data_IF_232258023519
#
_entry.id   IF_232258023519
#
_cell.length_a   1.000
_cell.length_b   1.000
_cell.length_c   1.000
_cell.angle_alpha   90.00
_cell.angle_beta   90.00
_cell.angle_gamma   90.00
#
_symmetry.space_group_name_H-M   'P 1'
#
loop_
_entity.id
_entity.type
_entity.pdbx_description
1 polymer ?
#
# COMPACT_ATOMS: atom_id res chain seq x y z
N UNK A 1 14.08 12.21 -1.77
CA UNK A 1 13.60 11.62 -2.90
C UNK A 1 13.40 10.08 -3.12
N UNK A 2 14.40 9.67 -2.72
CA UNK A 2 13.59 7.96 -3.21
C UNK A 2 12.69 6.88 -2.75
N UNK A 3 12.01 8.05 -1.32
CA UNK A 3 10.77 7.23 -0.44
C UNK A 3 9.74 7.67 -1.55
N UNK A 4 9.74 9.26 -1.96
CA UNK A 4 8.69 9.78 -3.02
C UNK A 4 8.67 9.32 -4.14
N UNK A 5 9.41 8.36 -4.35
CA UNK A 5 9.46 7.80 -5.85
C UNK A 5 8.69 6.40 -5.22
N UNK A 6 8.99 5.52 -4.09
CA UNK A 6 8.50 4.70 -3.68
C UNK A 6 6.98 4.59 -3.40
N UNK A 7 6.81 5.83 -2.91
CA UNK A 7 5.45 6.26 -2.53
C UNK A 7 4.04 6.15 -3.77
N UNK A 8 5.15 7.19 -4.85
CA UNK A 8 4.26 7.27 -6.02
C UNK A 8 4.35 6.13 -7.12
N UNK A 9 5.21 5.25 -6.89
CA UNK A 9 5.05 4.23 -7.63
C UNK A 9 4.12 3.05 -7.22
N UNK A 10 3.63 3.12 -5.66
CA UNK A 10 3.08 2.07 -5.24
C UNK A 10 1.72 2.56 -5.22
N UNK A 11 1.25 3.76 -5.26
CA UNK A 11 -0.22 4.55 -5.40
C UNK A 11 -0.39 4.10 -7.35
N UNK A 12 0.29 4.40 -8.32
CA UNK A 12 -0.04 4.20 -9.45
C UNK A 12 -0.05 2.45 -9.30
N UNK A 13 0.57 1.85 -8.78
CA UNK A 13 0.54 0.23 -9.30
C UNK A 13 -1.17 0.18 -8.91
N UNK A 14 -1.19 0.43 -7.72
CA UNK A 14 -2.64 0.30 -6.75
C UNK A 14 -3.67 0.91 -7.68
N UNK A 15 -3.68 2.07 -8.46
CA UNK A 15 -4.52 2.75 -9.21
C UNK A 15 -4.82 2.08 -10.70
N UNK A 16 -3.96 1.41 -10.91
CA UNK A 16 -3.79 0.85 -12.06
C UNK A 16 -4.31 -0.63 -12.26
N UNK A 17 -4.11 -1.15 -10.68
CA UNK A 17 -4.95 -2.03 -10.89
C UNK A 17 -6.55 -1.76 -10.26
N UNK A 18 -6.78 -0.90 -9.81
CA UNK A 18 -8.42 -0.48 -9.84
C UNK A 18 -8.88 -0.31 -10.63
N UNK A 19 -7.97 0.23 -11.48
CA UNK A 19 -8.75 0.43 -13.03
C UNK A 19 -9.04 -0.48 -14.22
N UNK A 20 -8.14 -1.77 -13.85
CA UNK A 20 -7.68 -2.99 -14.72
C UNK A 20 -9.45 -3.30 -14.24
N UNK A 21 -9.44 -3.96 -12.82
CA UNK A 21 -10.66 -4.41 -12.22
C UNK A 21 -11.93 -3.94 -12.26
N UNK A 22 -12.34 -2.66 -12.38
CA UNK A 22 -13.36 -2.17 -12.74
C UNK A 22 -13.66 -1.87 -14.44
N UNK A 23 -13.04 -2.17 -15.33
CA UNK A 23 -12.77 -2.07 -16.49
C UNK A 23 -13.38 -3.74 -16.42
N UNK A 24 -12.90 -4.52 -16.05
CA UNK A 24 -12.86 -5.97 -16.73
C UNK A 24 -14.47 -6.26 -15.62
N UNK A 25 -15.27 -6.01 -14.92
CA UNK A 25 -16.08 -6.48 -14.08
C UNK A 25 -17.31 -5.68 -14.47
N UNK A 26 -17.20 -4.86 -15.28
CA UNK A 26 -17.90 -3.64 -15.94
C UNK A 26 -19.13 -2.82 -15.14
N UNK A 27 -19.79 -2.09 -15.51
CA UNK A 27 -20.43 -1.07 -14.39
C UNK A 27 -21.78 -1.82 -14.27
N UNK A 28 -21.66 -2.85 -13.51
CA UNK A 28 -23.36 -3.56 -12.83
C UNK A 28 -23.82 -1.79 -11.71
N UNK A 29 -25.22 -2.69 -11.29
CA UNK A 29 -25.94 -1.60 -10.76
C UNK A 29 -25.64 -1.41 -9.46
N UNK A 30 -24.55 -2.51 -8.74
CA UNK A 30 -23.83 -2.59 -7.46
C UNK A 30 -22.44 -1.92 -7.94
N UNK A 31 -21.68 -1.39 -8.89
CA UNK A 31 -20.79 -0.80 -9.02
C UNK A 31 -20.32 0.30 -8.90
N UNK A 32 -21.62 1.17 -8.47
CA UNK A 32 -21.29 2.85 -7.81
C UNK A 32 -20.88 2.80 -6.19
N UNK A 33 -21.02 1.76 -5.12
CA UNK A 33 -21.28 1.42 -3.87
C UNK A 33 -19.79 1.23 -3.85
N UNK A 34 -19.28 -0.33 -4.87
CA UNK A 34 -17.87 -0.90 -4.91
C UNK A 34 -17.08 0.17 -5.13
N UNK A 35 -16.99 1.29 -6.38
CA UNK A 35 -16.36 2.32 -7.12
C UNK A 35 -16.02 3.20 -5.77
N UNK A 36 -17.11 3.38 -4.94
CA UNK A 36 -16.90 4.38 -3.88
C UNK A 36 -16.12 3.94 -2.35
N UNK A 37 -16.24 2.89 -2.50
CA UNK A 37 -15.63 2.34 -1.41
C UNK A 37 -14.07 2.25 -1.66
N UNK A 38 -13.85 1.45 -3.04
CA UNK A 38 -12.57 1.40 -3.74
C UNK A 38 -12.25 2.65 -3.36
N UNK A 39 -12.26 3.51 -4.14
CA UNK A 39 -11.74 4.88 -3.84
C UNK A 39 -11.86 5.47 -2.68
N UNK A 40 -12.55 5.37 -1.87
CA UNK A 40 -12.28 5.43 0.11
C UNK A 40 -11.18 5.08 0.80
N UNK A 41 -10.85 3.66 -0.43
CA UNK A 41 -9.81 2.77 0.58
C UNK A 41 -8.56 3.09 -0.24
N UNK A 42 -8.52 3.54 -1.45
CA UNK A 42 -7.29 4.04 -2.23
C UNK A 42 -7.06 5.24 -1.11
N UNK A 43 -7.67 6.35 -0.74
CA UNK A 43 -7.09 7.60 -0.14
C UNK A 43 -6.70 6.76 1.32
N UNK A 44 -7.24 5.78 1.68
CA UNK A 44 -6.78 5.32 3.04
C UNK A 44 -5.26 4.76 2.64
N UNK A 45 -4.92 4.19 1.80
CA UNK A 45 -3.81 3.57 1.54
C UNK A 45 -2.98 4.99 1.26
N UNK A 46 -3.24 5.85 0.45
CA UNK A 46 -2.40 6.56 0.31
C UNK A 46 -2.05 7.32 2.01
N UNK A 47 -2.70 7.72 2.17
CA UNK A 47 -2.46 8.19 3.80
C UNK A 47 -1.35 7.52 4.41
N UNK A 48 -1.98 5.75 4.97
CA UNK A 48 -0.83 5.39 5.22
C UNK A 48 0.42 5.27 4.62
N UNK A 49 0.71 5.05 3.15
CA UNK A 49 1.98 5.46 2.55
C UNK A 49 2.53 6.54 3.10
N UNK A 50 2.06 7.83 3.34
CA UNK A 50 2.27 9.23 3.18
C UNK A 50 2.64 9.26 4.92
N UNK A 51 2.54 8.26 5.45
CA UNK A 51 3.09 8.46 7.01
C UNK A 51 4.23 7.82 7.33
N UNK A 52 4.26 6.71 6.28
CA UNK A 52 5.57 5.90 6.36
C UNK A 52 6.63 6.71 5.90
N UNK A 53 6.40 7.41 4.50
CA UNK A 53 7.12 8.35 3.62
C UNK A 53 8.14 9.27 4.83
N UNK A 54 7.36 10.19 5.19
CA UNK A 54 7.02 11.44 6.36
C UNK A 54 8.09 11.01 7.33
N UNK A 55 8.09 9.82 7.84
CA UNK A 55 8.84 9.50 8.64
C UNK A 55 10.17 9.85 9.19
N UNK A 56 10.39 10.54 10.39
CA UNK A 56 11.76 10.78 10.80
C UNK A 56 11.89 10.66 11.78
N UNK A 57 13.58 10.11 12.00
CA UNK A 57 14.25 9.33 12.95
C UNK A 57 13.96 8.65 13.07
N UNK A 58 14.05 7.39 14.42
CA UNK A 58 13.90 6.44 14.88
C UNK A 58 12.61 5.93 15.97
N UNK A 59 12.26 4.98 16.07
CA UNK A 59 11.00 4.30 16.67
C UNK A 59 11.28 2.68 17.25
N UNK A 60 11.08 3.43 18.99
CA UNK A 60 11.06 2.13 19.38
C UNK A 60 9.75 1.76 19.60
N UNK A 61 9.45 0.00 19.12
CA UNK A 61 8.48 -0.42 19.14
C UNK A 61 8.72 -2.02 19.89
N UNK A 62 7.95 -1.98 20.91
CA UNK A 62 7.64 -3.00 21.61
C UNK A 62 9.45 -3.36 22.20
N UNK A 63 10.24 -2.68 22.34
CA UNK A 63 11.70 -2.52 22.46
C UNK A 63 12.08 -3.01 21.05
N UNK A 64 12.22 -2.87 20.08
CA UNK A 64 12.41 -3.08 18.98
C UNK A 64 12.93 -1.67 18.54
N UNK A 65 14.32 -1.04 18.42
CA UNK A 65 14.42 0.57 17.26
C UNK A 65 14.48 0.36 15.98
N UNK A 66 13.02 0.60 15.23
CA UNK A 66 12.77 0.60 13.79
C UNK A 66 13.73 1.71 13.50
N UNK A 67 14.61 1.97 12.61
CA UNK A 67 15.15 3.45 12.04
C UNK A 67 14.79 3.35 10.59
N UNK A 68 15.02 4.82 10.26
CA UNK A 68 14.54 5.43 8.77
C UNK A 68 14.75 4.56 7.57
N UNK A 69 15.61 3.19 7.89
CA UNK A 69 16.18 2.32 7.06
C UNK A 69 15.55 0.98 6.69
N UNK A 70 15.02 0.91 7.69
CA UNK A 70 13.61 -0.06 7.71
C UNK A 70 12.35 0.16 7.08
N UNK A 71 11.86 1.46 7.21
CA UNK A 71 11.12 2.23 6.30
C UNK A 71 11.12 2.44 5.14
N UNK A 72 12.42 2.71 4.49
CA UNK A 72 12.89 2.85 3.63
C UNK A 72 12.71 1.18 2.49
N UNK A 73 13.33 0.06 3.29
CA UNK A 73 13.20 -1.32 2.78
C UNK A 73 11.62 -1.68 2.91
N UNK A 74 11.15 -1.43 3.48
CA UNK A 74 9.73 -1.54 3.43
C UNK A 74 8.84 -0.79 2.22
N UNK A 75 9.05 0.36 2.15
CA UNK A 75 8.49 1.17 0.81
C UNK A 75 8.69 0.56 -0.26
N UNK A 76 9.81 0.14 -0.38
CA UNK A 76 10.28 -0.60 -1.77
C UNK A 76 10.08 -2.08 -2.09
N UNK A 77 10.49 -2.90 -0.68
CA UNK A 77 9.38 -3.89 -0.46
C UNK A 77 8.04 -3.74 -1.27
N UNK A 78 7.29 -2.97 -0.58
CA UNK A 78 5.83 -2.73 -1.29
C UNK A 78 5.66 -2.75 -2.86
N UNK A 79 6.13 -1.79 -3.35
CA UNK A 79 6.48 -1.42 -4.54
C UNK A 79 6.73 -2.81 -5.68
N UNK A 80 7.62 -4.34 -5.26
CA UNK A 80 8.24 -4.79 -5.59
C UNK A 80 6.90 -5.86 -5.44
N UNK A 81 6.66 -6.11 -4.53
CA UNK A 81 5.30 -7.18 -4.50
C UNK A 81 3.49 -6.40 -5.03
N UNK A 82 3.50 -5.38 -4.95
CA UNK A 82 2.53 -4.57 -5.75
C UNK A 82 3.05 -5.06 -7.74
N UNK A 83 4.04 -4.85 -8.00
CA UNK A 83 4.54 -5.22 -9.33
C UNK A 83 4.36 -6.50 -9.78
N UNK A 84 5.01 -7.36 -8.67
CA UNK A 84 4.65 -9.18 -8.96
C UNK A 84 3.12 -9.16 -8.69
N UNK A 85 2.19 -8.79 -8.26
CA UNK A 85 0.97 -9.14 -8.03
C UNK A 85 0.31 -8.44 -8.79
N UNK A 86 0.54 -7.87 -9.44
CA UNK A 86 -0.15 -7.06 -10.69
C UNK A 86 0.71 -7.86 -12.12
N UNK A 87 1.42 -8.63 -12.16
CA UNK A 87 2.09 -8.75 -12.92
C UNK A 87 1.47 -10.84 -12.99
N UNK A 88 1.23 -11.20 -11.51
CA UNK A 88 0.14 -12.06 -11.16
C UNK A 88 -1.16 -12.18 -12.04
N UNK A 89 -1.68 -11.77 -11.50
CA UNK A 89 -3.41 -11.12 -11.93
C UNK A 89 -3.45 -10.88 -13.42
N UNK A 90 -2.68 -10.83 -14.15
CA UNK A 90 -2.41 -9.87 -15.33
C UNK A 90 -2.09 -11.79 -16.16
N UNK A 91 -1.16 -12.63 -15.53
CA UNK A 91 -1.02 -14.17 -16.29
C UNK A 91 -2.33 -14.92 -15.57
N UNK A 92 -2.57 -14.54 -14.12
CA UNK A 92 -3.63 -16.00 -14.24
C UNK A 92 -5.49 -15.02 -14.93
N UNK A 93 -4.90 -14.02 -15.56
CA UNK A 93 -5.94 -13.81 -15.99
C UNK A 93 -6.07 -13.94 -17.67
N UNK A 94 -4.98 -13.84 -18.27
CA UNK A 94 -4.43 -14.36 -19.54
C UNK A 94 -4.75 -15.97 -19.73
N UNK A 95 -4.46 -16.71 -18.46
CA UNK A 95 -3.67 -18.26 -18.77
C UNK A 95 -4.82 -18.92 -18.32
N UNK A 96 -5.24 -18.63 -16.93
CA UNK A 96 -5.89 -19.50 -15.84
C UNK A 96 -7.41 -18.92 -15.98
N UNK A 97 -7.94 -18.00 -16.83
CA UNK A 97 -9.60 -17.98 -16.81
C UNK A 97 -10.18 -16.88 -16.06
N UNK A 98 -8.99 -16.17 -15.07
CA UNK A 98 -9.28 -15.06 -13.98
C UNK A 98 -9.36 -15.09 -12.78
N UNK A 99 -8.48 -15.56 -11.95
CA UNK A 99 -8.64 -16.24 -10.42
C UNK A 99 -8.09 -14.76 -9.69
N UNK A 100 -8.85 -13.97 -9.36
CA UNK A 100 -7.61 -12.99 -8.76
C UNK A 100 -7.25 -13.23 -7.69
N UNK A 101 -5.91 -12.82 -7.34
CA UNK A 101 -5.45 -12.97 -5.78
C UNK A 101 -6.08 -11.96 -5.22
N UNK A 102 -6.93 -11.85 -4.62
CA UNK A 102 -7.39 -10.93 -3.50
C UNK A 102 -6.49 -11.25 -2.62
N UNK A 103 -6.79 -12.41 -1.95
CA UNK A 103 -5.77 -12.15 -0.56
C UNK A 103 -4.72 -12.39 -0.31
N UNK A 104 -3.64 -12.17 -1.16
CA UNK A 104 -2.22 -11.42 -1.32
C UNK A 104 -2.95 -9.95 -1.30
N UNK A 105 -3.37 -9.45 -1.85
CA UNK A 105 -3.84 -8.16 -2.16
C UNK A 105 -3.93 -7.87 -0.84
N UNK A 106 -5.18 -7.90 0.03
CA UNK A 106 -5.13 -8.11 1.36
C UNK A 106 -4.36 -8.11 2.41
N UNK A 107 -2.85 -9.10 2.30
CA UNK A 107 -2.06 -9.53 3.19
C UNK A 107 -0.76 -8.40 2.88
N UNK A 108 -1.00 -7.35 1.72
CA UNK A 108 0.19 -6.69 1.40
C UNK A 108 -0.49 -4.94 1.95
N UNK A 109 -1.57 -4.93 1.62
CA UNK A 109 -2.41 -4.02 2.36
C UNK A 109 -2.51 -3.57 3.67
N UNK A 110 -2.72 -5.38 4.57
CA UNK A 110 -3.12 -5.02 6.19
C UNK A 110 -1.22 -4.44 6.33
N UNK A 111 0.15 -5.30 5.78
CA UNK A 111 0.87 -4.77 5.85
C UNK A 111 1.81 -3.44 5.90
N UNK A 112 1.30 -2.87 4.56
CA UNK A 112 1.12 -1.56 4.75
C UNK A 112 0.62 -0.90 5.53
N UNK A 113 -0.60 -0.88 6.05
CA UNK A 113 -1.38 -0.35 7.79
C UNK A 113 -0.45 -0.68 8.68
N UNK A 114 0.05 -1.77 8.71
CA UNK A 114 1.20 -2.01 10.45
C UNK A 114 2.26 -1.35 9.88
N UNK A 115 2.78 -1.05 8.88
CA UNK A 115 3.92 -0.31 8.55
C UNK A 115 3.69 1.51 8.77
N UNK A 116 2.74 1.40 8.53
CA UNK A 116 1.97 2.96 8.94
C UNK A 116 1.72 3.25 10.06
N UNK A 117 0.85 2.66 11.29
CA UNK A 117 0.65 2.30 12.18
C UNK A 117 2.24 2.23 13.36
N UNK A 118 3.35 1.46 12.73
CA UNK A 118 4.37 1.47 13.11
C UNK A 118 5.23 2.73 13.31
N UNK A 119 5.30 3.38 11.99
CA UNK A 119 6.22 4.55 11.60
C UNK A 119 5.14 6.01 12.52
N UNK A 120 3.44 5.67 12.78
CA UNK A 120 2.79 6.71 13.94
C UNK A 120 3.21 6.58 15.42
N UNK A 121 4.19 5.67 15.57
CA UNK A 121 4.62 5.63 16.89
C UNK A 121 5.21 7.18 17.65
N UNK A 122 5.81 7.38 18.58
CA UNK A 122 5.75 8.28 19.24
C UNK A 122 7.56 8.43 19.15
N UNK A 123 8.37 8.98 18.62
CA UNK A 123 10.01 9.46 18.26
C UNK A 123 10.94 8.72 19.60
N UNK A 124 12.19 8.56 19.58
CA UNK A 124 12.93 8.72 20.54
C UNK A 124 13.29 9.47 21.29
N UNK A 125 13.12 10.33 20.77
CA UNK A 125 13.18 11.82 21.10
C UNK A 125 11.86 13.28 21.78
N UNK A 126 10.91 11.51 21.50
CA UNK A 126 9.56 12.51 22.67
C UNK A 126 8.73 12.67 21.80
N UNK A 127 9.20 13.49 20.63
CA UNK A 127 8.00 14.22 19.78
C UNK A 127 7.01 13.08 19.11
N UNK A 128 5.72 13.10 19.05
CA UNK A 128 4.59 12.34 18.02
C UNK A 128 5.13 13.49 16.55
N UNK A 129 5.59 12.14 15.71
CA UNK A 129 5.48 12.40 14.21
C UNK A 129 4.36 12.30 13.52
N UNK A 130 3.88 13.59 14.04
CA UNK A 130 2.49 14.10 13.18
C UNK A 130 2.86 15.92 13.08
N UNK A 131 2.51 16.06 11.69
CA UNK A 131 3.12 17.84 10.85
C UNK A 131 1.68 18.38 12.00
#
# INVERSE_FOLDING_TARGET
MLRRIAFLATLSLRLLHNLLTTWWFGLSGWGLPSTMLGSLFFFFMAWNLHLIVNMEGRRTVLGTSLGRDAFDGALWAFVGYHAVLLAMDFFAWSVLGGVPVYFLWGCVDLAIFGTAWLASWIGDDGELSLP
#
